data_IF_345427547593
#
_entry.id   IF_345427547593
#
_cell.length_a   1.000
_cell.length_b   1.000
_cell.length_c   1.000
_cell.angle_alpha   90.00
_cell.angle_beta   90.00
_cell.angle_gamma   90.00
#
_symmetry.space_group_name_H-M   'P 1'
#
loop_
_entity.id
_entity.type
_entity.pdbx_description
1 polymer ?
#
# COMPACT_ATOMS: atom_id res chain seq x y z
N UNK A 1 9.57 16.26 -17.65
CA UNK A 1 9.39 14.91 -18.61
C UNK A 1 9.27 14.38 -16.85
N UNK A 2 8.23 13.36 -17.06
CA UNK A 2 8.11 12.23 -16.28
C UNK A 2 9.56 11.52 -15.98
N UNK A 3 10.52 10.91 -14.99
CA UNK A 3 11.57 10.28 -14.71
C UNK A 3 10.42 8.99 -15.06
N UNK A 4 11.22 7.56 -15.97
CA UNK A 4 10.71 6.43 -16.57
C UNK A 4 11.26 5.48 -15.25
N UNK A 5 10.49 5.08 -14.59
CA UNK A 5 10.85 4.48 -13.58
C UNK A 5 11.10 2.78 -14.26
N UNK A 6 12.22 2.11 -14.28
CA UNK A 6 11.97 0.78 -14.20
C UNK A 6 12.07 -0.27 -12.96
N UNK A 7 11.01 -1.30 -13.39
CA UNK A 7 10.62 -1.82 -12.14
C UNK A 7 11.04 -3.42 -12.21
N UNK A 8 11.77 -4.12 -11.82
CA UNK A 8 12.41 -5.23 -11.48
C UNK A 8 11.96 -6.64 -10.29
N UNK A 9 12.00 -7.49 -11.05
CA UNK A 9 11.37 -8.55 -9.78
C UNK A 9 11.56 -8.37 -8.55
N UNK A 10 10.59 -8.72 -7.92
CA UNK A 10 10.14 -8.30 -6.43
C UNK A 10 10.04 -6.74 -6.33
N UNK A 11 10.26 -5.30 -6.87
CA UNK A 11 10.05 -3.98 -6.74
C UNK A 11 8.66 -3.95 -7.17
N UNK A 12 8.36 -3.49 -5.40
CA UNK A 12 6.61 -3.25 -5.73
C UNK A 12 6.55 -1.73 -5.39
N UNK A 13 5.85 -1.13 -6.49
CA UNK A 13 5.99 0.31 -6.52
C UNK A 13 4.80 0.89 -6.43
N UNK A 14 4.34 1.84 -5.09
CA UNK A 14 2.96 1.98 -4.42
C UNK A 14 3.12 3.73 -4.56
N UNK A 15 2.11 4.46 -5.19
CA UNK A 15 1.69 5.61 -5.21
C UNK A 15 0.33 6.23 -5.21
N UNK A 16 0.07 7.42 -4.50
CA UNK A 16 -1.18 8.00 -4.48
C UNK A 16 -1.39 8.68 -5.25
N UNK A 17 -2.81 8.25 -6.36
CA UNK A 17 -3.25 9.21 -7.48
C UNK A 17 -4.29 9.71 -7.15
N UNK A 18 -4.98 10.40 -8.38
CA UNK A 18 -6.40 11.28 -7.67
C UNK A 18 -7.27 10.83 -6.79
N UNK A 19 -7.60 9.53 -7.17
CA UNK A 19 -8.74 9.11 -6.48
C UNK A 19 -8.37 7.57 -5.44
N UNK A 20 -7.27 7.37 -5.39
CA UNK A 20 -6.95 6.51 -4.42
C UNK A 20 -5.75 5.75 -4.68
N UNK A 21 -5.04 4.81 -4.26
CA UNK A 21 -3.81 3.75 -4.45
C UNK A 21 -3.57 3.03 -5.33
N UNK A 22 -2.23 3.42 -6.08
CA UNK A 22 -2.43 1.91 -7.20
C UNK A 22 -0.86 1.46 -6.61
N UNK A 23 -0.76 0.81 -6.93
CA UNK A 23 0.50 -0.75 -7.04
C UNK A 23 0.24 -1.12 -8.28
N UNK A 24 1.44 -0.97 -8.50
CA UNK A 24 2.43 -1.51 -9.66
C UNK A 24 3.55 -3.12 -9.42
N UNK A 25 3.73 -3.63 -9.87
CA UNK A 25 4.73 -4.47 -9.57
C UNK A 25 4.90 -5.37 -11.02
N UNK A 26 6.39 -6.27 -10.99
CA UNK A 26 6.13 -6.99 -12.40
C UNK A 26 5.68 -8.06 -12.02
N UNK A 27 4.89 -8.73 -13.51
CA UNK A 27 4.16 -9.93 -13.46
C UNK A 27 5.05 -11.48 -12.91
N UNK A 28 4.33 -12.46 -12.66
CA UNK A 28 5.43 -13.29 -11.83
C UNK A 28 5.29 -14.48 -13.22
N UNK A 29 5.04 -13.99 -13.73
CA UNK A 29 5.01 -15.26 -15.02
C UNK A 29 5.50 -14.68 -16.22
N UNK A 30 5.07 -13.37 -16.45
CA UNK A 30 6.00 -12.71 -17.31
C UNK A 30 6.34 -11.23 -16.92
N UNK A 31 8.07 -11.08 -16.59
CA UNK A 31 8.27 -10.00 -16.47
C UNK A 31 8.28 -8.78 -17.50
N UNK A 32 8.16 -8.59 -18.34
CA UNK A 32 7.39 -7.71 -19.71
C UNK A 32 6.22 -7.13 -19.14
N UNK A 33 5.47 -7.88 -18.20
CA UNK A 33 4.25 -7.18 -18.15
C UNK A 33 4.17 -6.45 -16.62
N UNK A 34 3.60 -5.52 -16.35
CA UNK A 34 3.13 -5.14 -15.13
C UNK A 34 2.06 -5.03 -14.83
N UNK A 35 2.03 -5.91 -13.15
CA UNK A 35 0.36 -5.97 -12.79
C UNK A 35 -0.05 -4.64 -11.97
N UNK A 36 -0.84 -4.46 -11.86
CA UNK A 36 -1.29 -3.41 -11.83
C UNK A 36 -2.96 -3.22 -11.01
N UNK A 37 -2.69 -3.01 -9.59
CA UNK A 37 -4.13 -2.65 -8.65
C UNK A 37 -4.09 -1.48 -8.32
N UNK A 38 -5.59 -1.16 -8.29
CA UNK A 38 -6.13 0.51 -7.72
C UNK A 38 -6.90 0.13 -6.81
N UNK A 39 -6.84 0.97 -4.97
CA UNK A 39 -7.41 1.08 -4.50
C UNK A 39 -8.35 2.61 -4.25
N UNK A 40 -9.79 2.42 -4.51
CA UNK A 40 -10.15 3.26 -4.57
C UNK A 40 -10.64 3.85 -3.21
N UNK A 41 -10.46 5.90 -3.31
CA UNK A 41 -10.61 6.53 -1.98
C UNK A 41 -12.14 6.79 -1.33
N UNK A 42 -13.05 6.35 -2.42
CA UNK A 42 -14.31 6.34 -1.99
C UNK A 42 -14.93 5.92 -0.64
N UNK A 43 -14.32 5.26 0.28
CA UNK A 43 -14.50 4.51 1.14
C UNK A 43 -13.63 4.91 2.30
N UNK A 44 -12.28 5.98 2.28
CA UNK A 44 -11.47 6.74 2.77
C UNK A 44 -10.33 6.16 2.64
N UNK A 45 -9.60 7.80 2.25
CA UNK A 45 -7.78 7.29 2.04
C UNK A 45 -6.90 6.49 2.50
N UNK A 46 -7.36 6.03 3.73
CA UNK A 46 -6.85 5.38 5.43
C UNK A 46 -7.20 4.13 4.61
N UNK A 47 -8.39 4.33 4.78
CA UNK A 47 -9.07 2.15 4.30
C UNK A 47 -8.77 2.12 3.01
N UNK A 48 -8.49 2.80 1.82
CA UNK A 48 -7.91 2.59 0.88
C UNK A 48 -6.28 1.93 0.61
N UNK A 49 -5.66 2.52 1.82
CA UNK A 49 -4.36 2.38 1.86
C UNK A 49 -4.15 0.76 2.83
N UNK A 50 -4.73 0.97 3.89
CA UNK A 50 -5.41 -0.14 4.79
C UNK A 50 -5.64 -1.86 4.36
N UNK A 51 -6.58 -1.68 3.08
CA UNK A 51 -6.41 -2.61 2.12
C UNK A 51 -5.31 -2.97 1.04
N UNK A 52 -4.69 -2.10 0.33
CA UNK A 52 -3.73 -2.24 -0.36
C UNK A 52 -2.22 -3.20 0.15
N UNK A 53 -1.99 -2.75 2.36
CA UNK A 53 -1.01 -3.37 2.66
C UNK A 53 -1.48 -4.32 3.08
N UNK A 54 -3.39 -4.89 3.30
CA UNK A 54 -3.25 -6.55 3.49
C UNK A 54 -3.79 -7.47 2.37
N UNK A 55 -3.99 -6.94 1.38
CA UNK A 55 -3.30 -7.98 -0.27
C UNK A 55 -2.08 -7.70 -0.48
N UNK A 56 -1.52 -6.66 -0.52
CA UNK A 56 0.05 -6.73 -1.03
C UNK A 56 1.20 -7.54 0.33
N UNK A 57 0.63 -7.18 1.30
CA UNK A 57 1.88 -7.21 2.62
C UNK A 57 1.70 -8.24 3.59
N UNK A 58 0.39 -9.02 3.72
CA UNK A 58 -0.15 -9.70 4.88
C UNK A 58 0.62 -10.43 5.00
N UNK A 59 1.67 -11.61 4.03
CA UNK A 59 3.20 -12.23 4.70
C UNK A 59 4.00 -11.73 5.92
N UNK A 60 4.32 -9.95 5.39
CA UNK A 60 4.80 -9.87 6.55
C UNK A 60 4.23 -9.51 7.90
N UNK A 61 2.79 -9.15 7.87
CA UNK A 61 2.44 -8.96 9.30
C UNK A 61 2.67 -9.85 10.27
N UNK A 62 2.82 -9.18 11.68
CA UNK A 62 2.89 -9.69 12.60
C UNK A 62 1.47 -10.81 12.95
N UNK A 63 2.19 -11.83 13.44
CA UNK A 63 0.99 -13.35 13.46
C UNK A 63 1.06 -13.53 15.04
N UNK A 64 0.65 -14.63 16.06
CA UNK A 64 0.75 -15.17 17.30
C UNK A 64 2.24 -15.96 17.27
N UNK A 65 2.50 -16.32 15.98
CA UNK A 65 3.60 -17.20 15.94
C UNK A 65 4.95 -16.92 14.99
N UNK A 66 5.07 -15.46 14.90
CA UNK A 66 6.01 -14.61 14.34
C UNK A 66 5.93 -13.44 14.36
N UNK A 67 7.10 -12.43 14.54
CA UNK A 67 7.22 -11.01 14.50
C UNK A 67 7.03 -10.35 13.28
N UNK A 68 6.52 -8.99 13.12
CA UNK A 68 6.12 -8.76 11.18
C UNK A 68 5.68 -7.22 11.83
N UNK A 69 5.15 -6.85 10.85
CA UNK A 69 4.90 -5.60 11.07
C UNK A 69 3.42 -5.31 11.51
N UNK A 70 3.23 -4.47 12.00
CA UNK A 70 2.43 -3.56 12.78
C UNK A 70 1.42 -2.96 12.04
N UNK A 71 0.35 -2.65 11.30
CA UNK A 71 -0.93 -1.69 10.90
C UNK A 71 -1.35 -1.47 11.38
N UNK A 72 -2.15 -0.07 12.24
CA UNK A 72 -2.85 0.48 12.92
C UNK A 72 -3.28 1.57 12.01
N UNK A 73 -4.72 1.33 11.81
CA UNK A 73 -5.52 2.75 10.84
C UNK A 73 -6.97 3.33 12.31
N UNK A 74 -6.43 4.41 12.56
CA UNK A 74 -7.58 5.47 13.30
C UNK A 74 -8.11 5.74 12.82
N UNK A 75 -9.72 5.76 12.56
CA UNK A 75 -10.85 6.82 12.41
C UNK A 75 -10.87 7.85 12.89
N UNK A 76 -10.58 8.06 14.19
CA UNK A 76 -9.82 9.29 15.09
C UNK A 76 -8.70 9.80 14.61
N UNK A 77 -8.75 11.10 14.16
CA UNK A 77 -7.32 12.04 14.08
C UNK A 77 -6.51 11.61 15.23
N UNK A 78 -5.43 11.77 15.14
CA UNK A 78 -4.48 12.82 16.52
C UNK A 78 -5.05 13.69 17.09
N UNK A 79 -5.86 13.42 18.66
CA UNK A 79 -6.22 14.37 19.62
C UNK A 79 -4.56 15.37 19.54
N UNK A 80 -4.72 16.49 18.59
CA UNK A 80 -3.40 17.60 18.82
C UNK A 80 -3.57 17.28 20.16
N UNK A 81 -2.11 17.33 20.57
CA UNK A 81 -1.58 17.30 22.15
C UNK A 81 -2.42 18.37 22.54
N UNK A 82 -3.01 18.77 23.91
CA UNK A 82 -4.29 19.77 24.04
C UNK A 82 -2.99 20.50 24.75
N UNK A 83 -2.47 21.37 24.67
CA UNK A 83 -1.09 22.23 25.10
C UNK A 83 -1.82 22.01 26.78
N UNK A 84 -0.73 21.32 27.39
CA UNK A 84 -0.30 21.61 29.02
C UNK A 84 0.49 22.23 29.18
#
# INVERSE_FOLDING_TARGET
MSKMIELREGDVLIRHVRNGWEVLTPNEVDPEYIDTWVYDDTVGIHKALQQLLWDHLSAWFQSKHHGGLVVDVSDKGREEEEDE
#
